data_IF_051862167112
#
_entry.id   IF_051862167112
#
_cell.length_a   1.000
_cell.length_b   1.000
_cell.length_c   1.000
_cell.angle_alpha   90.00
_cell.angle_beta   90.00
_cell.angle_gamma   90.00
#
_symmetry.space_group_name_H-M   'P 1'
#
loop_
_entity.id
_entity.type
_entity.pdbx_description
1 polymer ?
#
# COMPACT_ATOMS: atom_id res chain seq x y z
N UNK A 1 -4.72 -18.48 -2.94
CA UNK A 1 -4.53 -19.37 -2.05
C UNK A 1 -3.62 -20.48 -2.20
N UNK A 2 -2.82 -20.74 -3.39
CA UNK A 2 -1.43 -21.87 -2.83
C UNK A 2 -0.55 -21.52 -2.29
N UNK A 3 -0.36 -20.00 -1.68
CA UNK A 3 0.77 -20.01 -0.75
C UNK A 3 0.57 -19.52 0.45
N UNK A 4 -1.05 -19.73 0.47
CA UNK A 4 -1.75 -19.46 2.15
C UNK A 4 -1.23 -20.46 2.73
N UNK A 5 -1.74 -21.92 2.92
CA UNK A 5 -1.42 -22.57 3.94
C UNK A 5 -0.29 -23.02 4.02
N UNK A 6 0.61 -23.02 3.28
CA UNK A 6 2.33 -23.15 3.59
C UNK A 6 2.71 -22.16 4.22
N UNK A 7 2.13 -20.91 4.02
CA UNK A 7 2.55 -19.47 5.00
C UNK A 7 1.94 -19.83 6.54
N UNK A 8 0.59 -19.56 6.58
CA UNK A 8 0.33 -20.28 7.93
C UNK A 8 0.93 -20.68 8.47
N UNK A 9 1.00 -22.26 7.85
CA UNK A 9 1.89 -23.48 8.76
C UNK A 9 3.31 -23.04 9.37
N UNK A 10 3.98 -22.07 8.52
CA UNK A 10 5.23 -21.85 8.75
C UNK A 10 5.12 -20.74 9.83
N UNK A 11 4.36 -19.82 9.54
CA UNK A 11 3.69 -19.15 10.77
C UNK A 11 3.49 -19.37 12.26
N UNK A 12 2.75 -20.46 12.47
CA UNK A 12 2.20 -20.99 12.90
C UNK A 12 3.73 -21.83 13.98
N UNK A 13 4.25 -22.76 13.49
CA UNK A 13 5.17 -23.38 13.45
C UNK A 13 6.05 -22.22 14.09
N UNK A 14 6.28 -21.33 13.47
CA UNK A 14 7.27 -20.17 14.20
C UNK A 14 6.59 -19.52 15.74
N UNK A 15 5.28 -19.39 16.14
CA UNK A 15 4.83 -19.20 16.91
C UNK A 15 4.86 -20.15 17.94
N UNK A 16 4.66 -21.38 17.73
CA UNK A 16 4.84 -22.56 18.71
C UNK A 16 5.91 -22.63 19.24
N UNK A 17 7.17 -22.42 18.69
CA UNK A 17 8.53 -22.63 18.90
C UNK A 17 8.70 -20.90 19.84
N UNK A 18 8.15 -20.25 19.98
CA UNK A 18 8.16 -18.64 20.75
C UNK A 18 6.97 -17.96 20.62
N UNK A 19 6.19 -18.28 21.61
CA UNK A 19 4.75 -17.65 22.37
C UNK A 19 4.57 -15.94 21.84
N UNK A 20 5.63 -15.62 22.45
CA UNK A 20 5.90 -14.09 22.35
C UNK A 20 6.13 -13.67 21.37
N UNK A 21 6.43 -14.43 20.15
CA UNK A 21 7.04 -13.36 18.96
C UNK A 21 6.10 -12.91 18.31
N UNK A 22 6.46 -11.74 17.88
CA UNK A 22 5.39 -10.95 17.16
C UNK A 22 5.41 -10.84 15.78
N UNK A 23 4.51 -10.72 15.12
CA UNK A 23 5.01 -10.66 13.51
C UNK A 23 4.64 -9.39 13.16
N UNK A 24 5.30 -8.73 11.75
CA UNK A 24 5.06 -8.03 11.00
C UNK A 24 5.14 -8.48 9.65
N UNK A 25 3.99 -7.77 9.25
CA UNK A 25 4.09 -7.53 7.57
C UNK A 25 4.03 -6.63 6.45
N UNK A 26 4.72 -6.49 5.35
CA UNK A 26 5.02 -5.94 5.00
C UNK A 26 5.21 -5.90 3.44
N UNK A 27 5.18 -4.94 2.96
CA UNK A 27 5.64 -4.90 1.29
C UNK A 27 5.46 -3.54 0.56
N UNK A 28 6.11 -3.74 -0.69
CA UNK A 28 6.14 -2.44 -1.89
C UNK A 28 4.75 -2.80 -2.92
N UNK A 29 3.62 -1.77 -3.54
CA UNK A 29 3.26 -1.99 -4.45
C UNK A 29 2.12 -3.16 -4.37
N UNK A 30 2.11 -4.50 -5.46
CA UNK A 30 1.14 -5.46 -5.00
C UNK A 30 1.53 -6.11 -4.00
N UNK A 31 3.04 -6.32 -3.89
CA UNK A 31 3.49 -6.97 -2.33
C UNK A 31 2.74 -6.18 -0.79
N UNK A 32 2.42 -5.01 -1.55
CA UNK A 32 1.83 -4.58 0.10
C UNK A 32 0.46 -5.24 0.26
N UNK A 33 -0.58 -4.77 -1.23
CA UNK A 33 -1.37 -5.67 -1.58
C UNK A 33 -1.73 -7.28 -0.67
N UNK A 34 -1.09 -8.05 -1.05
CA UNK A 34 -0.23 -9.06 -0.87
C UNK A 34 -0.14 -9.20 0.86
N UNK A 35 0.46 -8.13 1.25
CA UNK A 35 0.90 -8.24 2.70
C UNK A 35 -0.16 -8.17 3.61
N UNK A 36 -1.35 -6.78 3.22
CA UNK A 36 -2.86 -6.11 3.84
C UNK A 36 -3.59 -7.84 3.84
N UNK A 37 -3.79 -8.33 2.80
CA UNK A 37 -4.97 -9.38 2.92
C UNK A 37 -4.17 -10.71 3.78
N UNK A 38 -2.99 -10.93 3.71
CA UNK A 38 -2.57 -11.81 4.43
C UNK A 38 -2.45 -10.98 6.25
N UNK A 39 -2.21 -10.22 6.12
CA UNK A 39 -2.21 -9.51 7.67
C UNK A 39 -3.64 -9.86 8.25
N UNK A 40 -4.88 -9.20 7.44
CA UNK A 40 -6.26 -9.51 7.71
C UNK A 40 -6.31 -10.96 7.99
N UNK A 41 -5.99 -12.03 7.14
CA UNK A 41 -6.68 -13.21 7.24
C UNK A 41 -5.25 -14.02 8.38
N UNK A 42 -4.40 -13.81 8.80
CA UNK A 42 -3.55 -14.66 9.50
C UNK A 42 -3.98 -13.92 11.32
N UNK A 43 -4.20 -12.34 11.01
CA UNK A 43 -5.16 -11.67 12.72
C UNK A 43 -4.13 -11.35 13.85
N UNK A 44 -3.46 -12.37 13.97
CA UNK A 44 -1.86 -12.11 14.71
C UNK A 44 -0.87 -11.72 14.85
N UNK A 45 -1.22 -10.41 13.94
CA UNK A 45 -0.07 -9.52 13.43
C UNK A 45 0.18 -8.38 14.40
N UNK A 46 1.27 -7.77 15.24
CA UNK A 46 1.74 -6.49 15.54
C UNK A 46 1.60 -5.52 15.14
N UNK A 47 2.07 -5.25 13.55
CA UNK A 47 1.82 -4.39 12.51
C UNK A 47 1.97 -4.62 10.95
N UNK A 48 1.74 -3.85 10.16
CA UNK A 48 1.63 -3.73 9.10
C UNK A 48 2.44 -2.23 8.96
N UNK A 49 3.08 -2.19 7.68
CA UNK A 49 3.79 -1.36 6.73
C UNK A 49 3.44 -1.41 5.60
N UNK A 50 2.73 -0.43 4.85
CA UNK A 50 2.59 -0.39 3.53
C UNK A 50 3.51 0.18 2.84
N UNK A 51 4.14 0.44 1.38
CA UNK A 51 4.55 1.18 0.39
C UNK A 51 4.31 1.44 -0.62
N UNK A 52 3.29 2.65 -1.35
CA UNK A 52 2.74 2.61 -2.46
C UNK A 52 1.48 1.14 -2.77
N UNK A 53 0.93 1.21 -1.90
CA UNK A 53 -0.06 0.20 -1.81
C UNK A 53 -1.13 1.03 -2.66
N UNK A 54 -1.78 -0.25 -3.55
CA UNK A 54 -2.96 0.03 -4.04
C UNK A 54 -4.10 -0.18 -3.39
N UNK A 55 -5.48 0.08 -3.21
CA UNK A 55 -6.61 -0.27 -2.50
C UNK A 55 -6.71 -1.58 -2.75
N UNK A 56 -6.92 -2.34 -1.35
CA UNK A 56 -7.26 -3.78 -1.33
C UNK A 56 -8.44 -4.18 -1.11
N UNK A 57 -9.45 -3.36 -0.48
CA UNK A 57 -10.59 -3.88 -0.06
C UNK A 57 -12.01 -2.81 -0.05
N UNK A 58 -13.42 -3.11 -0.35
CA UNK A 58 -14.49 -2.39 -0.21
C UNK A 58 -14.28 -1.48 1.33
N UNK A 59 -15.34 -0.90 1.59
CA UNK A 59 -15.94 -0.31 2.79
C UNK A 59 -15.96 -1.52 4.17
N UNK A 60 -16.83 -2.66 3.54
CA UNK A 60 -16.60 -3.47 4.42
C UNK A 60 -15.72 -3.74 4.92
N UNK A 61 -14.78 -4.51 4.12
CA UNK A 61 -13.35 -4.69 4.56
C UNK A 61 -12.50 -4.05 5.48
N UNK A 62 -12.47 -2.57 4.73
CA UNK A 62 -11.51 -1.74 5.69
C UNK A 62 -12.48 -1.31 6.58
N UNK A 63 -14.24 -1.17 7.13
CA UNK A 63 -14.52 -1.44 8.62
C UNK A 63 -13.65 -2.64 9.39
N UNK A 64 -14.11 -3.53 9.06
CA UNK A 64 -13.55 -4.55 9.58
C UNK A 64 -12.31 -5.32 10.19
N UNK A 65 -11.56 -4.64 9.08
CA UNK A 65 -10.09 -4.51 9.17
C UNK A 65 -9.16 -4.06 10.40
N UNK A 66 -8.94 -4.62 11.42
CA UNK A 66 -8.32 -4.29 13.24
C UNK A 66 -7.08 -4.46 12.94
N UNK A 67 -6.49 -4.82 12.52
CA UNK A 67 -4.48 -4.69 11.92
C UNK A 67 -3.98 -2.98 12.32
N UNK A 68 -3.44 -2.98 13.58
CA UNK A 68 -2.67 -1.57 13.28
C UNK A 68 -1.90 -1.36 11.93
N UNK A 69 -1.95 -0.60 11.18
CA UNK A 69 -0.97 -0.12 10.29
C UNK A 69 -0.46 0.91 9.58
N UNK A 70 0.79 1.06 9.29
CA UNK A 70 1.08 2.39 8.52
C UNK A 70 1.50 2.43 7.12
N UNK A 71 0.79 3.12 6.30
CA UNK A 71 0.65 3.38 4.85
C UNK A 71 1.41 4.10 4.30
N UNK A 72 2.92 4.26 3.79
CA UNK A 72 3.51 5.31 3.43
C UNK A 72 3.13 5.42 1.30
N UNK A 73 3.04 7.02 1.33
CA UNK A 73 2.50 7.30 -0.07
C UNK A 73 3.51 8.29 -0.44
N UNK A 74 4.67 8.39 -1.61
CA UNK A 74 5.06 9.09 -1.67
C UNK A 74 4.69 10.07 -2.69
N UNK A 75 4.65 11.53 -2.69
CA UNK A 75 4.37 12.09 -3.46
C UNK A 75 2.93 12.06 -4.57
N UNK A 76 3.74 11.77 -5.88
CA UNK A 76 3.05 11.37 -6.91
C UNK A 76 3.05 10.07 -7.11
N UNK A 77 3.01 9.11 -6.17
CA UNK A 77 2.66 7.99 -6.36
C UNK A 77 1.01 7.57 -6.73
N UNK A 78 1.12 7.21 -8.12
CA UNK A 78 -0.63 7.07 -8.43
C UNK A 78 -1.03 5.23 -8.40
N UNK A 79 0.07 4.56 -7.94
CA UNK A 79 -0.29 3.08 -7.87
C UNK A 79 -1.43 3.22 -6.14
N UNK A 80 -0.81 4.40 -5.44
CA UNK A 80 -1.98 4.23 -3.79
C UNK A 80 -3.21 5.34 -4.12
N UNK A 81 -3.37 5.15 -5.84
CA UNK A 81 -5.06 5.76 -5.84
C UNK A 81 -5.63 4.84 -6.71
N UNK A 82 -5.32 3.55 -7.00
CA UNK A 82 -5.85 2.59 -8.18
C UNK A 82 -6.53 1.22 -7.17
N UNK A 83 -7.66 1.13 -7.36
CA UNK A 83 -8.28 1.40 -8.14
C UNK A 83 -8.92 2.27 -8.41
N UNK A 84 -9.02 2.95 -8.64
CA UNK A 84 -9.83 4.91 -9.08
C UNK A 84 -11.03 4.12 -9.49
N UNK A 85 -11.76 3.23 -10.07
CA UNK A 85 -12.69 2.62 -10.20
C UNK A 85 -13.19 1.66 -10.94
N UNK A 86 -14.09 0.75 -10.61
CA UNK A 86 -14.56 -0.15 -10.72
C UNK A 86 -15.47 0.89 -12.14
N UNK A 87 -15.57 -0.28 -13.03
CA UNK A 87 -16.62 0.73 -14.26
C UNK A 87 -17.87 2.01 -13.92
N UNK A 88 -16.98 3.15 -13.78
CA UNK A 88 -17.23 4.18 -13.86
C UNK A 88 -18.55 4.78 -15.07
N UNK A 89 -19.16 3.76 -15.91
CA UNK A 89 -20.38 3.85 -16.13
C UNK A 89 -21.78 3.79 -15.55
N UNK A 90 -20.94 3.60 -14.12
CA UNK A 90 -22.36 2.66 -13.68
C UNK A 90 -22.42 3.22 -11.98
N UNK A 91 -22.28 4.69 -12.08
CA UNK A 91 -23.15 6.03 -11.08
C UNK A 91 -25.00 5.72 -10.86
N UNK A 92 -25.09 4.56 -11.14
CA UNK A 92 -26.83 3.77 -11.12
C UNK A 92 -26.58 2.75 -10.26
N UNK A 93 -25.86 1.90 -9.58
CA UNK A 93 -25.93 1.07 -8.59
C UNK A 93 -24.90 1.50 -7.67
N UNK A 94 -25.31 1.06 -5.94
CA UNK A 94 -24.89 1.29 -5.05
C UNK A 94 -23.66 0.07 -4.84
N UNK A 95 -22.88 -0.51 -5.78
CA UNK A 95 -21.38 -0.71 -5.92
C UNK A 95 -20.29 -0.81 -5.57
N UNK A 96 -19.37 -1.37 -4.39
CA UNK A 96 -18.86 -0.59 -3.15
C UNK A 96 -17.83 0.18 -3.73
N UNK A 97 -17.58 1.18 -2.85
CA UNK A 97 -16.21 2.17 -3.13
C UNK A 97 -14.99 1.20 -1.85
N UNK A 98 -13.78 1.74 -2.80
CA UNK A 98 -12.56 0.88 -2.17
C UNK A 98 -11.95 1.56 -1.25
N UNK A 99 -11.93 1.29 -0.38
CA UNK A 99 -11.35 2.09 0.97
C UNK A 99 -9.94 1.66 1.30
N UNK A 100 -9.10 2.63 1.90
CA UNK A 100 -7.87 2.22 2.11
C UNK A 100 -7.87 1.59 3.83
N UNK A 101 -6.94 0.76 4.38
CA UNK A 101 -6.91 0.21 5.56
C UNK A 101 -4.93 1.28 6.43
N UNK A 102 -5.63 1.16 7.42
CA UNK A 102 -4.28 1.72 8.14
C UNK A 102 -4.09 3.82 7.88
N UNK A 103 -3.22 3.61 8.48
CA UNK A 103 -2.83 5.45 8.97
C UNK A 103 -2.24 5.56 7.91
N UNK A 104 -2.70 6.57 7.50
CA UNK A 104 -1.70 7.04 5.90
C UNK A 104 -0.63 8.20 6.32
N UNK A 105 0.95 8.05 5.95
CA UNK A 105 2.12 8.50 5.74
C UNK A 105 1.96 8.80 4.81
N UNK A 106 2.51 10.37 4.64
CA UNK A 106 2.07 11.07 3.41
C UNK A 106 3.72 11.56 3.32
N UNK A 107 4.61 10.94 2.13
CA UNK A 107 5.96 11.91 2.01
C UNK A 107 5.50 13.24 1.07
N UNK A 108 5.72 14.67 1.16
CA UNK A 108 5.71 15.52 0.08
C UNK A 108 6.53 15.65 -0.97
N UNK A 109 7.13 16.11 -2.12
CA UNK A 109 7.71 16.62 -2.87
C UNK A 109 9.46 17.08 -2.25
N UNK A 110 9.21 18.05 -1.51
CA UNK A 110 10.08 18.21 -0.57
C UNK A 110 10.92 16.71 0.07
N UNK A 111 10.32 16.11 0.42
CA UNK A 111 10.74 14.72 1.19
C UNK A 111 10.18 14.70 2.49
N UNK A 112 9.59 15.93 2.94
CA UNK A 112 9.02 15.96 4.48
C UNK A 112 7.64 15.03 4.71
N UNK A 113 7.77 14.33 6.18
CA UNK A 113 6.68 13.31 6.59
C UNK A 113 5.67 13.81 6.84
N UNK A 114 4.21 13.79 6.60
CA UNK A 114 3.32 14.00 7.24
C UNK A 114 1.64 13.20 7.22
N UNK A 115 1.52 13.36 8.98
CA UNK A 115 0.46 12.14 9.61
C UNK A 115 -0.63 12.25 9.20
N UNK A 116 -1.49 11.58 8.02
CA UNK A 116 -2.69 11.63 8.06
C UNK A 116 -3.17 12.87 6.93
N UNK A 117 -2.58 13.86 5.88
CA UNK A 117 -3.10 14.83 5.74
C UNK A 117 -4.48 14.22 4.85
N UNK A 118 -5.45 15.87 4.97
CA UNK A 118 -6.54 16.17 4.26
C UNK A 118 -5.93 15.49 2.82
N UNK A 119 -7.30 15.07 1.76
CA UNK A 119 -7.73 14.90 0.45
C UNK A 119 -7.38 16.16 -0.10
N UNK A 120 -7.90 17.38 0.18
CA UNK A 120 -7.28 18.61 -0.30
C UNK A 120 -5.97 19.21 -0.54
N UNK A 121 -5.20 18.70 0.84
CA UNK A 121 -3.57 19.09 0.45
C UNK A 121 -3.10 18.07 -0.35
N UNK A 122 -3.77 17.14 -0.70
CA UNK A 122 -3.39 16.03 -1.43
C UNK A 122 -3.36 16.18 -2.94
N UNK A 123 -4.44 16.79 -3.48
CA UNK A 123 -4.98 17.04 -5.02
C UNK A 123 -4.06 17.65 -5.66
N UNK A 124 -3.46 17.00 -6.49
CA UNK A 124 -2.54 17.51 -7.42
C UNK A 124 -3.23 17.38 -8.82
N UNK A 125 -2.89 18.80 -9.88
CA UNK A 125 -3.63 18.54 -11.17
C UNK A 125 -2.04 17.42 -11.85
N UNK A 126 -2.92 16.64 -12.74
CA UNK A 126 -2.15 15.72 -13.55
C UNK A 126 -2.30 13.96 -13.29
N UNK A 127 -3.00 13.82 -12.16
CA UNK A 127 -3.02 12.47 -12.14
C UNK A 127 -3.79 11.45 -12.98
N UNK A 128 -4.79 12.01 -13.59
CA UNK A 128 -5.60 11.35 -14.64
C UNK A 128 -4.62 10.49 -15.58
N UNK A 129 -3.84 11.16 -16.27
CA UNK A 129 -2.72 10.59 -17.40
C UNK A 129 -2.47 9.25 -17.03
N UNK A 130 -2.01 9.29 -15.89
CA UNK A 130 -0.84 8.22 -15.28
C UNK A 130 -1.47 6.86 -14.53
N UNK A 131 -2.80 7.05 -14.30
CA UNK A 131 -3.61 6.54 -14.07
C UNK A 131 -4.27 5.14 -15.38
N UNK A 132 -4.41 5.32 -16.11
CA UNK A 132 -4.37 4.46 -17.62
C UNK A 132 -3.02 3.83 -17.71
N UNK A 133 -1.87 4.60 -17.59
CA UNK A 133 -0.62 3.80 -17.80
C UNK A 133 -0.44 2.97 -16.58
N UNK A 134 -0.78 2.66 -15.75
CA UNK A 134 -0.99 1.84 -14.36
C UNK A 134 -1.81 0.65 -14.70
N UNK A 135 -3.25 0.96 -14.84
CA UNK A 135 -4.06 0.21 -15.13
C UNK A 135 -3.66 -0.81 -16.37
N UNK A 136 -2.77 -0.72 -17.67
CA UNK A 136 -2.51 -1.07 -18.44
C UNK A 136 -1.34 -1.87 -18.16
N UNK A 137 -0.39 -1.09 -17.66
CA UNK A 137 0.96 -2.09 -16.80
C UNK A 137 0.25 -3.60 -15.63
N UNK A 138 -0.48 -3.29 -14.89
CA UNK A 138 -1.22 -3.80 -14.36
C UNK A 138 -1.63 -4.66 -14.85
N UNK A 139 -2.61 -4.87 -15.90
CA UNK A 139 -2.97 -5.83 -16.45
C UNK A 139 -1.95 -6.89 -17.31
N UNK A 140 -0.85 -6.02 -17.98
CA UNK A 140 0.35 -7.11 -18.48
C UNK A 140 0.74 -7.96 -17.30
N UNK A 141 0.67 -7.50 -16.23
CA UNK A 141 1.37 -8.27 -14.68
C UNK A 141 0.29 -9.07 -14.10
N UNK A 142 -1.24 -8.74 -14.62
CA UNK A 142 -2.14 -9.78 -13.88
C UNK A 142 -1.96 -11.05 -15.27
N UNK A 143 -1.44 -10.86 -16.14
CA UNK A 143 -1.37 -12.01 -17.11
C UNK A 143 0.04 -12.08 -17.37
N UNK A 144 1.28 -12.17 -16.22
CA UNK A 144 2.23 -12.64 -16.16
C UNK A 144 3.23 -11.83 -16.94
N UNK A 145 3.32 -10.61 -17.89
CA UNK A 145 3.99 -10.15 -18.36
C UNK A 145 4.87 -8.88 -17.29
N UNK A 146 5.69 -8.81 -16.53
CA UNK A 146 6.80 -8.35 -16.00
C UNK A 146 7.26 -7.05 -16.87
N UNK A 147 7.47 -7.41 -18.12
CA UNK A 147 9.18 -7.04 -18.89
C UNK A 147 8.92 -5.23 -19.51
N UNK A 148 7.28 -4.95 -19.18
CA UNK A 148 7.22 -3.47 -19.54
C UNK A 148 7.65 -2.23 -18.49
N UNK A 149 8.77 -1.64 -18.40
CA UNK A 149 8.66 -0.83 -17.97
C UNK A 149 8.81 1.05 -18.36
N UNK A 150 7.60 1.55 -17.91
CA UNK A 150 7.68 3.21 -18.05
C UNK A 150 8.16 4.21 -17.05
N UNK A 151 8.82 4.69 -17.52
CA UNK A 151 10.03 5.59 -17.35
C UNK A 151 9.45 6.79 -16.09
N UNK A 152 8.31 7.22 -15.90
CA UNK A 152 8.28 8.31 -15.18
C UNK A 152 7.45 8.12 -14.03
N UNK A 153 6.42 7.60 -14.17
CA UNK A 153 6.01 7.12 -12.85
C UNK A 153 5.95 6.13 -11.70
N UNK A 154 7.51 5.75 -11.67
CA UNK A 154 8.17 4.84 -10.80
C UNK A 154 9.00 5.51 -10.31
N UNK A 155 9.22 6.53 -10.89
CA UNK A 155 10.10 7.03 -9.89
C UNK A 155 9.87 7.26 -7.97
N UNK A 156 8.72 8.16 -8.23
CA UNK A 156 8.48 8.16 -6.83
C UNK A 156 7.56 7.10 -6.31
N UNK A 157 7.26 6.02 -7.37
CA UNK A 157 6.49 4.76 -6.36
C UNK A 157 8.25 3.45 -6.39
N UNK A 158 9.16 4.11 -6.49
CA UNK A 158 10.26 2.58 -6.52
C UNK A 158 10.68 2.99 -5.03
N UNK A 159 10.42 1.98 -4.59
CA UNK A 159 11.35 1.44 -3.11
C UNK A 159 12.83 2.31 -2.19
N UNK A 160 13.35 2.61 -3.54
CA UNK A 160 14.58 3.29 -2.86
C UNK A 160 14.30 4.70 -2.59
N UNK A 161 13.45 5.35 -2.90
CA UNK A 161 12.94 6.69 -2.84
C UNK A 161 12.28 6.87 -1.03
N UNK A 162 11.18 5.82 -1.04
CA UNK A 162 10.79 5.60 0.16
C UNK A 162 11.77 5.37 1.11
N UNK A 163 12.56 4.56 1.35
CA UNK A 163 14.04 4.39 2.28
C UNK A 163 14.61 5.51 2.41
N UNK A 164 14.79 6.42 1.14
CA UNK A 164 15.80 7.37 1.85
C UNK A 164 14.95 8.64 1.77
N UNK A 165 13.77 8.55 1.67
CA UNK A 165 12.92 10.22 2.11
C UNK A 165 12.42 9.48 3.84
N UNK A 166 12.10 8.35 3.96
CA UNK A 166 11.98 8.11 5.76
C UNK A 166 13.23 8.35 6.38
N UNK A 167 14.30 7.70 5.94
CA UNK A 167 15.70 7.90 6.56
C UNK A 167 15.92 9.29 6.97
N UNK A 168 15.95 9.89 5.72
CA UNK A 168 16.62 11.40 6.10
C UNK A 168 14.99 11.97 6.90
N UNK A 169 13.99 12.04 7.14
CA UNK A 169 13.11 12.66 7.96
C UNK A 169 13.55 12.11 9.49
N UNK A 170 14.12 10.77 9.55
CA UNK A 170 14.21 10.30 10.67
C UNK A 170 15.60 11.16 11.36
N UNK A 171 16.85 10.89 10.58
CA UNK A 171 17.66 11.57 10.50
C UNK A 171 17.94 13.45 11.24
N UNK A 172 16.90 13.80 10.51
CA UNK A 172 16.39 15.01 10.81
C UNK A 172 15.96 15.16 12.17
N UNK A 173 15.66 14.52 12.63
CA UNK A 173 14.19 14.15 13.85
C UNK A 173 15.37 14.10 15.20
N UNK A 174 16.29 13.04 14.77
CA UNK A 174 17.22 12.48 15.77
C UNK A 174 18.45 14.07 15.87
N UNK A 175 18.43 15.10 15.14
CA UNK A 175 19.55 16.14 15.19
C UNK A 175 18.86 17.52 15.89
N UNK A 176 17.50 17.10 16.20
CA UNK A 176 16.60 18.29 16.83
C UNK A 176 16.65 17.72 18.41
N UNK A 177 17.31 16.72 18.66
CA UNK A 177 17.33 16.32 20.21
C UNK A 177 18.45 16.96 20.54
#
# INVERSE_FOLDING_TARGET
DEVWEPLKSYLDGLKEEKPTRTFWFTGHSLGAALATLAADRYGDVQGLYTFGSPLVGDEGFARDFYVGGYRFVNNNDVVARIPLWGPSAMNLMKWGRYEHVGLLEYIDEAGMLFDNPSMLERLQPGAAGQVQLLRELMSQWANGDFGAIPIDCFNDHAPLYYALRIWNCYEQELQDF
#
